data_IF_689004482932
#
_entry.id   IF_689004482932
#
_cell.length_a   1.000
_cell.length_b   1.000
_cell.length_c   1.000
_cell.angle_alpha   90.00
_cell.angle_beta   90.00
_cell.angle_gamma   90.00
#
_symmetry.space_group_name_H-M   'P 1'
#
loop_
_entity.id
_entity.type
_entity.pdbx_description
1 polymer ?
#
# COMPACT_ATOMS: atom_id res chain seq x y z
N UNK A 1 -24.72 22.85 -3.04
CA UNK A 1 -23.50 24.38 -3.62
C UNK A 1 -22.45 22.99 -3.33
N UNK A 2 -21.85 23.78 -4.61
CA UNK A 2 -20.19 23.00 -4.49
C UNK A 2 -19.26 23.29 -3.70
N UNK A 3 -19.17 24.62 -3.06
CA UNK A 3 -18.24 25.20 -2.32
C UNK A 3 -18.89 24.90 -0.69
N UNK A 4 -17.91 24.63 0.28
CA UNK A 4 -18.50 24.91 1.04
C UNK A 4 -18.24 25.76 2.17
N UNK A 5 -18.95 26.30 2.92
CA UNK A 5 -18.74 27.61 4.05
C UNK A 5 -17.36 28.38 4.03
N UNK A 6 -16.69 27.19 4.27
CA UNK A 6 -14.64 28.17 4.15
C UNK A 6 -14.57 27.89 2.89
N UNK A 7 -15.25 27.79 1.62
CA UNK A 7 -14.32 28.34 0.47
C UNK A 7 -13.72 26.93 -0.33
N UNK A 8 -13.55 25.57 0.17
CA UNK A 8 -13.34 24.47 0.10
C UNK A 8 -14.83 23.55 -1.11
N UNK A 9 -13.94 22.99 -2.19
CA UNK A 9 -14.89 22.01 -2.69
C UNK A 9 -15.75 20.76 -1.92
N UNK A 10 -16.88 20.51 -2.17
CA UNK A 10 -17.49 19.35 -1.37
C UNK A 10 -17.32 17.85 -2.42
N UNK A 11 -16.82 17.51 -2.16
CA UNK A 11 -16.09 16.08 -2.80
C UNK A 11 -17.32 15.31 -2.13
N UNK A 12 -17.85 15.29 -1.57
CA UNK A 12 -19.39 14.31 -0.88
C UNK A 12 -20.63 14.49 -2.16
N UNK A 13 -20.59 15.81 -2.62
CA UNK A 13 -21.34 16.54 -3.87
C UNK A 13 -20.87 15.74 -5.49
N UNK A 14 -19.98 15.42 -5.56
CA UNK A 14 -19.47 14.36 -6.61
C UNK A 14 -19.18 13.07 -6.63
N UNK A 15 -18.72 12.45 -5.34
CA UNK A 15 -18.23 11.22 -5.11
C UNK A 15 -19.08 11.30 -3.46
N UNK A 16 -20.25 10.59 -3.29
CA UNK A 16 -21.28 10.51 -2.21
C UNK A 16 -20.34 9.74 -1.21
N UNK A 17 -19.91 9.40 -0.07
CA UNK A 17 -19.46 8.62 1.05
C UNK A 17 -20.07 7.27 0.54
N UNK A 18 -21.18 7.65 0.70
CA UNK A 18 -22.56 6.04 0.65
C UNK A 18 -21.93 5.22 -0.81
N UNK A 19 -21.48 5.78 -1.78
CA UNK A 19 -20.96 4.95 -3.09
C UNK A 19 -19.97 4.52 -2.89
N UNK A 20 -18.98 5.71 -2.45
CA UNK A 20 -17.60 4.89 -2.40
C UNK A 20 -16.91 4.35 -1.58
N UNK A 21 -17.45 4.71 -0.44
CA UNK A 21 -17.58 3.37 0.84
C UNK A 21 -17.31 1.90 0.09
N UNK A 22 -18.59 1.69 0.29
CA UNK A 22 -19.18 -0.15 -0.31
C UNK A 22 -18.51 -0.09 -1.14
N UNK A 23 -18.07 0.61 -2.64
CA UNK A 23 -17.25 0.46 -3.43
C UNK A 23 -15.34 0.35 -3.45
N UNK A 24 -15.04 0.66 -2.29
CA UNK A 24 -13.18 0.67 -1.40
C UNK A 24 -13.93 -0.56 -0.91
N UNK A 25 -14.27 -1.18 -0.01
CA UNK A 25 -14.67 -2.34 0.52
C UNK A 25 -14.56 -3.39 -0.30
N UNK A 26 -15.33 -3.36 -1.16
CA UNK A 26 -15.49 -4.60 -2.50
C UNK A 26 -13.96 -4.67 -3.12
N UNK A 27 -13.38 -3.77 -3.91
CA UNK A 27 -11.85 -3.59 -4.07
C UNK A 27 -11.22 -4.28 -2.81
N UNK A 28 -11.23 -3.98 -1.90
CA UNK A 28 -10.45 -4.40 -0.61
C UNK A 28 -10.61 -5.91 -0.34
N UNK A 29 -11.78 -6.25 -0.65
CA UNK A 29 -12.45 -7.81 -0.27
C UNK A 29 -12.16 -8.86 -1.22
N UNK A 30 -12.07 -8.04 -2.35
CA UNK A 30 -11.77 -8.76 -4.42
C UNK A 30 -10.33 -8.97 -3.71
N UNK A 31 -9.05 -8.09 -3.89
CA UNK A 31 -7.99 -7.86 -3.86
C UNK A 31 -7.41 -9.07 -2.32
N UNK A 32 -7.98 -8.90 -1.53
CA UNK A 32 -7.89 -9.79 -0.23
C UNK A 32 -8.48 -11.27 -0.45
N UNK A 33 -8.93 -11.68 -1.21
CA UNK A 33 -9.63 -12.72 -1.22
C UNK A 33 -8.64 -13.10 -2.29
N UNK A 34 -7.88 -13.00 -3.52
CA UNK A 34 -7.01 -12.94 -4.08
C UNK A 34 -5.82 -13.40 -3.57
N UNK A 35 -5.21 -12.87 -2.46
CA UNK A 35 -3.90 -12.59 -2.20
C UNK A 35 -3.83 -13.83 -0.97
N UNK A 36 -5.36 -14.04 -0.41
CA UNK A 36 -5.46 -15.32 0.55
C UNK A 36 -5.77 -16.34 -0.35
N UNK A 37 -6.32 -16.83 -0.87
CA UNK A 37 -5.95 -18.12 -2.10
C UNK A 37 -4.77 -18.10 -2.66
N UNK A 38 -3.65 -17.12 -2.52
CA UNK A 38 -2.19 -17.66 -3.15
C UNK A 38 -1.64 -17.67 -1.39
N UNK A 39 -1.64 -17.23 -0.64
CA UNK A 39 -1.25 -17.26 0.49
C UNK A 39 -1.56 -18.95 1.03
N UNK A 40 -2.92 -19.26 1.05
CA UNK A 40 -3.23 -20.64 1.27
C UNK A 40 -2.47 -21.91 0.70
N UNK A 41 -2.72 -21.44 -0.75
CA UNK A 41 -1.83 -22.75 -1.41
C UNK A 41 -0.19 -22.54 -1.25
N UNK A 42 0.13 -21.50 -1.34
CA UNK A 42 1.69 -21.17 -0.88
C UNK A 42 2.04 -22.26 0.85
N UNK A 43 0.74 -21.90 1.68
CA UNK A 43 1.10 -23.08 2.90
C UNK A 43 1.19 -24.56 2.30
N UNK A 44 -0.07 -24.25 2.17
CA UNK A 44 -0.07 -26.04 1.33
C UNK A 44 0.86 -26.46 0.47
N UNK A 45 2.00 -25.72 -0.21
CA UNK A 45 3.09 -26.43 -0.93
C UNK A 45 4.19 -26.42 0.04
N UNK A 46 4.46 -25.50 0.88
CA UNK A 46 5.68 -24.92 1.74
C UNK A 46 5.59 -26.08 2.73
N UNK A 47 4.05 -26.18 3.71
CA UNK A 47 4.35 -26.49 5.27
C UNK A 47 3.72 -28.18 4.98
N UNK A 48 2.02 -27.64 4.71
CA UNK A 48 0.97 -28.99 4.49
C UNK A 48 1.94 -30.03 3.57
N UNK A 49 2.25 -30.03 3.17
CA UNK A 49 2.59 -31.36 2.10
C UNK A 49 4.02 -31.76 2.54
N UNK A 50 4.60 -31.37 3.25
CA UNK A 50 5.96 -31.92 3.72
C UNK A 50 6.16 -32.26 5.14
N UNK A 51 4.68 -31.85 5.77
CA UNK A 51 4.78 -32.02 7.39
C UNK A 51 4.15 -33.39 7.67
N UNK A 52 4.85 -34.35 8.05
CA UNK A 52 4.45 -35.72 8.80
C UNK A 52 3.90 -35.38 9.70
N UNK A 53 3.78 -34.43 10.30
CA UNK A 53 2.76 -33.81 11.57
C UNK A 53 2.00 -33.12 11.78
N UNK A 54 0.91 -32.85 12.43
CA UNK A 54 0.63 -31.69 12.75
C UNK A 54 1.75 -30.44 13.78
N UNK A 55 1.77 -29.62 12.88
CA UNK A 55 2.41 -28.24 13.70
C UNK A 55 1.26 -27.30 15.03
N UNK A 56 1.76 -27.69 16.49
CA UNK A 56 1.53 -26.50 17.23
C UNK A 56 0.60 -25.39 16.61
N UNK A 57 -0.49 -25.05 17.47
CA UNK A 57 -1.14 -24.12 16.93
C UNK A 57 -0.46 -22.99 17.64
N UNK A 58 0.28 -22.79 19.17
CA UNK A 58 1.11 -22.19 20.21
C UNK A 58 2.56 -21.75 19.00
N UNK A 59 3.07 -22.93 18.07
CA UNK A 59 3.97 -22.50 16.77
C UNK A 59 3.88 -21.53 15.97
N UNK A 60 2.38 -21.80 15.31
CA UNK A 60 1.89 -20.63 14.42
C UNK A 60 1.75 -19.44 15.40
N UNK A 61 1.32 -19.14 16.40
CA UNK A 61 0.88 -17.83 17.17
C UNK A 61 2.41 -17.52 17.39
N UNK A 62 3.27 -18.31 17.62
CA UNK A 62 4.42 -17.42 17.98
C UNK A 62 5.39 -16.93 16.82
N UNK A 63 5.32 -17.65 15.82
CA UNK A 63 5.91 -17.22 14.40
C UNK A 63 5.58 -16.26 13.81
N UNK A 64 4.09 -16.22 14.31
CA UNK A 64 3.33 -14.91 13.52
C UNK A 64 3.74 -13.65 14.15
N UNK A 65 3.91 -13.66 15.29
CA UNK A 65 4.38 -12.53 15.67
C UNK A 65 5.66 -11.90 15.34
N UNK A 66 6.61 -12.80 14.54
CA UNK A 66 7.80 -12.85 13.61
C UNK A 66 7.37 -12.30 12.65
N UNK A 67 6.06 -12.56 11.76
CA UNK A 67 6.01 -12.05 10.68
C UNK A 67 5.46 -11.04 10.84
N UNK A 68 4.84 -9.99 11.45
CA UNK A 68 4.39 -8.95 12.22
C UNK A 68 5.82 -8.40 12.17
N UNK A 69 6.31 -8.41 13.14
CA UNK A 69 8.11 -7.58 13.44
C UNK A 69 8.70 -7.41 12.13
N UNK A 70 9.00 -8.79 11.30
CA UNK A 70 9.75 -8.35 10.05
C UNK A 70 9.15 -7.55 9.11
N UNK A 71 7.67 -7.70 9.35
CA UNK A 71 6.91 -6.72 8.32
C UNK A 71 6.96 -5.06 8.83
N UNK A 72 7.09 -4.84 9.80
CA UNK A 72 6.77 -3.87 10.63
C UNK A 72 8.27 -2.60 10.34
N UNK A 73 9.42 -4.04 10.63
CA UNK A 73 11.14 -3.27 11.22
C UNK A 73 12.07 -4.26 9.64
N UNK A 74 11.07 -4.76 9.01
CA UNK A 74 12.27 -4.76 8.03
C UNK A 74 13.71 -5.60 8.24
N UNK A 75 14.56 -6.16 9.44
CA UNK A 75 15.57 -6.22 10.11
C UNK A 75 16.52 -6.45 8.78
N UNK A 76 16.08 -7.61 7.76
CA UNK A 76 17.25 -7.96 7.09
C UNK A 76 17.60 -7.19 6.48
N UNK A 77 16.58 -6.10 5.70
CA UNK A 77 16.93 -5.19 4.91
C UNK A 77 17.95 -3.89 5.84
N UNK A 78 17.57 -3.32 6.85
CA UNK A 78 18.28 -2.67 7.62
C UNK A 78 19.29 -3.04 8.08
N UNK A 79 19.96 -4.18 7.74
CA UNK A 79 21.34 -4.96 7.98
C UNK A 79 22.42 -4.80 6.56
N UNK A 80 21.84 -4.03 5.34
CA UNK A 80 22.73 -3.70 4.01
C UNK A 80 23.06 -2.65 4.49
N UNK A 81 24.59 -2.48 3.65
CA UNK A 81 25.45 -1.27 4.24
C UNK A 81 24.86 -0.49 3.63
N UNK A 82 24.05 0.33 2.48
CA UNK A 82 23.52 1.56 2.48
C UNK A 82 21.79 1.83 3.37
N UNK A 83 22.12 2.08 4.77
CA UNK A 83 20.64 2.66 5.06
C UNK A 83 19.43 3.16 4.11
N UNK A 84 20.27 3.87 3.05
CA UNK A 84 18.97 5.00 2.50
C UNK A 84 17.83 3.95 1.71
N UNK A 85 18.48 2.90 1.46
CA UNK A 85 17.15 2.32 0.69
C UNK A 85 16.64 1.72 1.46
N UNK A 86 16.86 0.95 2.79
CA UNK A 86 16.04 0.38 3.62
C UNK A 86 14.95 2.10 4.55
N UNK A 87 15.65 2.77 4.65
CA UNK A 87 14.80 4.11 4.85
C UNK A 87 13.58 4.53 3.90
N UNK A 88 14.04 4.37 2.90
CA UNK A 88 12.95 4.76 1.41
C UNK A 88 12.07 3.70 1.57
N UNK A 89 12.56 2.32 1.50
CA UNK A 89 11.26 1.25 1.38
C UNK A 89 10.40 1.36 2.29
N UNK A 90 11.22 1.82 3.67
CA UNK A 90 10.30 2.01 4.67
C UNK A 90 9.32 3.08 4.78
N UNK A 91 9.87 3.90 4.66
CA UNK A 91 8.76 5.13 4.10
C UNK A 91 7.95 4.77 3.48
N UNK A 92 8.15 4.40 2.14
CA UNK A 92 7.30 4.13 1.06
C UNK A 92 6.35 2.81 1.70
N UNK A 93 6.39 1.87 2.34
CA UNK A 93 5.83 1.01 2.77
C UNK A 93 5.10 1.42 3.51
N UNK A 94 5.22 2.23 5.17
CA UNK A 94 4.03 2.49 5.87
C UNK A 94 3.17 3.37 4.87
N UNK A 95 4.15 4.89 4.74
CA UNK A 95 2.82 5.46 4.06
C UNK A 95 1.86 4.79 3.03
N UNK A 96 2.24 3.96 2.14
CA UNK A 96 1.34 3.02 1.50
C UNK A 96 0.32 2.53 2.77
N UNK A 97 0.58 1.52 4.04
CA UNK A 97 -0.39 0.81 4.49
C UNK A 97 -1.13 1.76 5.36
N UNK A 98 -0.52 3.30 5.67
CA UNK A 98 -1.76 4.07 6.32
C UNK A 98 -2.46 4.50 5.41
N UNK A 99 -2.57 4.87 4.33
CA UNK A 99 -3.37 5.18 3.25
C UNK A 99 -4.14 4.48 2.96
N UNK A 100 -4.03 3.18 2.89
CA UNK A 100 -4.71 1.82 2.48
C UNK A 100 -5.49 1.87 4.01
N UNK A 101 -5.41 1.69 4.93
CA UNK A 101 -6.04 1.59 6.35
C UNK A 101 -7.05 3.08 6.33
N UNK A 102 -6.65 3.93 6.07
CA UNK A 102 -7.20 5.67 6.17
C UNK A 102 -8.19 5.49 5.39
N UNK A 103 -8.07 4.93 4.23
CA UNK A 103 -9.03 4.94 3.02
C UNK A 103 -10.47 3.72 2.88
N UNK A 104 -9.53 2.74 3.43
CA UNK A 104 -10.49 1.29 3.18
C UNK A 104 -11.46 1.26 4.74
N UNK A 105 -10.58 1.67 5.79
CA UNK A 105 -11.31 1.74 7.27
C UNK A 105 -12.00 2.88 7.68
N UNK A 106 -11.37 3.70 7.40
CA UNK A 106 -11.52 5.28 7.85
C UNK A 106 -11.79 6.23 6.99
N UNK A 107 -12.37 5.89 5.97
CA UNK A 107 -12.95 6.71 4.97
C UNK A 107 -13.83 7.85 5.48
N UNK A 108 -14.86 7.12 6.60
CA UNK A 108 -15.85 8.42 6.84
C UNK A 108 -15.09 9.65 7.62
N UNK A 109 -14.45 9.38 8.47
CA UNK A 109 -13.52 10.16 9.19
C UNK A 109 -12.13 11.23 8.10
N UNK A 110 -11.98 10.45 6.95
CA UNK A 110 -10.80 10.90 6.38
C UNK A 110 -11.59 11.63 4.92
N UNK A 111 -12.65 11.70 4.55
CA UNK A 111 -13.25 12.06 3.66
C UNK A 111 -14.41 12.96 4.14
N UNK A 112 -13.73 14.20 4.51
CA UNK A 112 -14.73 15.18 5.56
C UNK A 112 -14.88 16.52 4.52
N UNK A 113 -15.90 16.78 4.76
CA UNK A 113 -16.46 18.24 3.70
C UNK A 113 -15.61 19.42 4.68
N UNK A 114 -15.43 19.55 6.02
CA UNK A 114 -14.62 20.57 6.72
C UNK A 114 -13.30 20.66 6.10
N UNK A 115 -13.02 21.77 5.88
CA UNK A 115 -11.11 22.03 5.86
C UNK A 115 -10.57 22.00 7.01
N UNK A 116 -10.14 20.84 7.48
CA UNK A 116 -9.25 21.07 8.84
C UNK A 116 -8.16 21.58 8.44
N UNK A 117 -7.69 22.65 9.83
CA UNK A 117 -6.23 23.26 9.71
C UNK A 117 -4.87 22.04 9.75
N UNK A 118 -3.84 22.55 9.34
CA UNK A 118 -2.47 22.24 8.96
C UNK A 118 -2.51 20.62 10.27
N UNK A 119 -2.73 21.35 11.47
CA UNK A 119 -1.90 20.74 12.71
C UNK A 119 -2.72 19.45 12.72
N UNK A 120 -4.25 18.85 12.14
CA UNK A 120 -5.00 18.34 12.33
C UNK A 120 -4.64 17.10 12.22
N UNK A 121 -4.27 15.92 13.37
CA UNK A 121 -3.97 14.53 12.94
C UNK A 121 -4.36 14.03 11.64
N UNK A 122 -5.61 14.14 11.46
CA UNK A 122 -5.90 13.86 9.84
C UNK A 122 -5.32 13.97 9.02
N UNK A 123 -4.80 15.71 8.36
CA UNK A 123 -3.74 15.95 7.94
C UNK A 123 -2.55 15.43 7.65
N UNK A 124 -1.98 15.35 9.23
CA UNK A 124 -0.53 14.64 9.50
C UNK A 124 -0.44 13.16 8.59
N UNK A 125 -1.65 12.25 8.91
CA UNK A 125 -1.52 11.07 8.50
C UNK A 125 -1.45 11.11 6.57
N UNK A 126 -2.46 12.22 6.09
CA UNK A 126 -2.10 12.39 4.80
C UNK A 126 -0.70 12.65 4.45
N UNK A 127 -0.56 13.46 4.75
CA UNK A 127 1.06 14.30 4.25
C UNK A 127 1.99 13.20 4.79
N UNK A 128 2.48 12.72 5.74
CA UNK A 128 3.11 11.79 6.49
C UNK A 128 2.96 10.50 5.23
N UNK A 129 1.59 10.09 4.59
CA UNK A 129 1.88 9.07 4.09
C UNK A 129 2.32 9.29 2.07
N UNK A 130 1.40 10.43 1.96
CA UNK A 130 2.18 11.80 1.02
C UNK A 130 3.59 11.94 0.88
N UNK A 131 4.43 11.96 1.74
CA UNK A 131 5.72 12.51 1.77
C UNK A 131 6.62 11.08 1.62
N UNK A 132 6.57 9.77 2.30
CA UNK A 132 6.59 8.41 2.40
C UNK A 132 6.66 7.40 1.08
N UNK A 133 5.29 8.04 0.14
CA UNK A 133 5.24 7.53 -1.32
C UNK A 133 6.36 7.82 -1.65
N UNK A 134 6.08 9.63 -1.90
CA UNK A 134 7.03 10.22 -3.13
C UNK A 134 8.44 10.03 -2.72
N UNK A 135 8.76 9.98 -1.53
CA UNK A 135 10.48 10.25 -1.53
C UNK A 135 10.55 8.87 -1.87
N UNK A 136 9.91 7.45 -2.03
CA UNK A 136 10.25 6.56 -1.67
C UNK A 136 10.68 5.89 -3.30
N UNK A 137 9.48 6.80 -3.94
CA UNK A 137 9.30 6.36 -5.30
C UNK A 137 10.64 7.37 -5.79
N UNK A 138 10.47 8.92 -5.48
CA UNK A 138 11.92 9.09 -5.92
C UNK A 138 13.99 8.34 -5.64
N UNK A 139 13.22 7.54 -4.82
CA UNK A 139 15.01 7.48 -4.57
C UNK A 139 14.78 5.64 -5.31
N UNK A 140 13.41 5.24 -5.61
CA UNK A 140 13.24 4.12 -6.55
C UNK A 140 13.48 4.55 -8.03
N UNK A 141 12.77 5.57 -8.87
CA UNK A 141 12.89 6.03 -9.69
C UNK A 141 14.28 6.37 -10.12
N UNK A 142 15.25 7.46 -9.69
CA UNK A 142 16.41 7.98 -9.35
C UNK A 142 17.74 6.50 -9.75
N UNK A 143 17.74 5.45 -8.72
CA UNK A 143 18.01 4.50 -8.65
C UNK A 143 18.40 3.75 -10.22
N UNK A 144 16.74 3.60 -10.99
CA UNK A 144 16.73 2.98 -11.99
C UNK A 144 17.26 3.46 -13.29
N UNK A 145 17.03 5.13 -12.68
CA UNK A 145 17.62 5.92 -14.13
C UNK A 145 19.39 5.74 -13.90
N UNK A 146 19.87 5.92 -12.90
CA UNK A 146 21.59 5.63 -12.87
C UNK A 146 22.18 4.58 -12.86
N UNK A 147 21.05 3.32 -12.75
CA UNK A 147 21.82 2.10 -12.85
C UNK A 147 22.74 1.54 -11.97
N UNK A 148 23.24 2.93 -11.02
CA UNK A 148 24.90 2.55 -10.36
C UNK A 148 24.87 1.30 -9.72
N UNK A 149 24.20 0.90 -9.12
CA UNK A 149 23.77 0.03 -8.05
C UNK A 149 22.99 -1.51 -8.26
N UNK A 150 24.11 -2.56 -8.88
CA UNK A 150 23.82 -3.74 -8.57
C UNK A 150 21.68 -4.49 -9.16
N UNK A 151 21.09 -3.88 -7.86
CA UNK A 151 19.57 -4.33 -7.84
C UNK A 151 19.15 -2.88 -8.60
N UNK A 152 19.36 -2.14 -9.67
CA UNK A 152 18.68 -1.05 -10.50
C UNK A 152 19.56 -1.55 -12.17
N UNK A 153 20.31 -2.45 -11.88
CA UNK A 153 20.86 -1.98 -13.73
C UNK A 153 19.98 -3.37 -14.41
N UNK A 154 19.40 -3.95 -14.22
CA UNK A 154 18.08 -5.04 -14.73
C UNK A 154 17.02 -4.30 -14.07
N UNK A 155 15.95 -3.63 -15.18
CA UNK A 155 14.82 -3.95 -14.68
C UNK A 155 13.73 -3.69 -15.85
N UNK A 156 12.33 -4.57 -15.24
CA UNK A 156 11.81 -5.04 -16.25
C UNK A 156 10.91 -4.12 -16.46
N UNK A 157 10.17 -4.14 -17.90
CA UNK A 157 8.57 -3.50 -17.90
C UNK A 157 7.77 -2.79 -16.68
N UNK A 158 7.32 -4.34 -16.06
CA UNK A 158 6.54 -4.15 -15.17
C UNK A 158 6.91 -3.58 -13.47
N UNK A 159 8.47 -3.35 -13.71
CA UNK A 159 9.17 -2.40 -12.44
C UNK A 159 8.33 -0.89 -12.90
N UNK A 160 8.79 -0.78 -14.05
CA UNK A 160 8.10 0.75 -14.49
C UNK A 160 7.07 1.04 -14.58
N UNK A 161 5.58 0.03 -14.92
CA UNK A 161 4.27 0.10 -14.52
C UNK A 161 4.24 0.97 -13.15
N UNK A 162 4.59 -0.06 -12.15
CA UNK A 162 4.43 -0.24 -10.90
C UNK A 162 4.22 1.34 -10.28
N UNK A 163 5.70 1.93 -10.60
CA UNK A 163 6.26 3.11 -10.31
C UNK A 163 5.46 4.17 -11.04
N UNK A 164 5.19 4.08 -12.23
CA UNK A 164 4.59 5.18 -12.77
C UNK A 164 3.24 5.40 -12.03
N UNK A 165 2.35 4.20 -12.12
CA UNK A 165 1.19 4.06 -11.54
C UNK A 165 0.69 4.75 -10.06
N UNK A 166 1.93 4.09 -9.48
CA UNK A 166 1.87 4.29 -7.99
C UNK A 166 2.47 6.20 -8.26
N UNK A 167 3.01 6.53 -8.74
CA UNK A 167 3.86 8.08 -8.66
C UNK A 167 2.61 9.23 -9.15
N UNK A 168 1.77 8.54 -10.57
CA UNK A 168 0.33 8.98 -10.57
C UNK A 168 -0.80 9.32 -9.72
N UNK A 169 -0.69 8.13 -8.89
CA UNK A 169 -1.44 7.90 -7.90
C UNK A 169 -1.42 9.11 -6.73
N UNK A 170 -0.16 9.16 -6.18
CA UNK A 170 0.18 9.84 -5.19
C UNK A 170 0.02 11.14 -5.76
N UNK A 171 0.82 11.69 -7.03
CA UNK A 171 0.69 12.87 -7.67
C UNK A 171 -0.66 13.42 -7.79
N UNK A 172 -1.92 12.84 -8.07
CA UNK A 172 -3.37 12.83 -8.42
C UNK A 172 -3.69 12.80 -6.96
N UNK A 173 -3.90 12.31 -6.19
CA UNK A 173 -3.81 12.55 -4.83
C UNK A 173 -3.92 13.83 -4.09
N UNK A 174 -2.59 14.39 -4.15
CA UNK A 174 -2.28 15.41 -3.59
C UNK A 174 -2.52 16.63 -4.47
N UNK A 175 -3.08 16.55 -5.91
CA UNK A 175 -3.63 17.40 -6.77
C UNK A 175 -5.27 17.95 -6.09
N UNK A 176 -5.75 16.54 -5.67
CA UNK A 176 -7.09 16.38 -5.31
C UNK A 176 -7.53 17.57 -3.90
N UNK A 177 -6.57 17.35 -3.13
CA UNK A 177 -6.29 18.03 -1.85
C UNK A 177 -5.93 19.23 -2.21
N UNK A 178 -5.02 19.61 -2.81
CA UNK A 178 -4.49 21.18 -3.10
C UNK A 178 -5.89 21.88 -4.06
N UNK A 179 -6.55 21.35 -4.25
CA UNK A 179 -7.80 21.99 -5.63
C UNK A 179 -8.86 22.02 -5.22
N UNK A 180 -9.20 21.09 -3.62
CA UNK A 180 -10.19 21.17 -3.15
C UNK A 180 -9.82 22.28 -2.06
N UNK A 181 -8.79 22.78 -1.30
CA UNK A 181 -9.07 23.57 -0.60
C UNK A 181 -9.06 24.84 -1.33
N UNK A 182 -8.35 25.10 -2.08
CA UNK A 182 -8.57 26.11 -3.11
C UNK A 182 -9.62 26.58 -3.60
N UNK A 183 -10.59 26.25 -3.78
CA UNK A 183 -11.97 26.14 -4.18
C UNK A 183 -12.01 25.80 -5.64
N UNK A 184 -11.26 24.78 -6.43
CA UNK A 184 -10.95 25.18 -7.49
C UNK A 184 -11.82 23.29 -7.79
N UNK A 185 -13.22 23.59 -8.14
CA UNK A 185 -14.02 22.98 -8.32
C UNK A 185 -13.95 21.80 -9.48
N UNK A 186 -13.49 22.42 -10.67
CA UNK A 186 -13.65 22.11 -11.87
C UNK A 186 -12.49 21.12 -11.75
N UNK A 187 -11.49 21.79 -10.99
CA UNK A 187 -9.68 21.06 -11.32
C UNK A 187 -9.91 20.44 -10.33
N UNK A 188 -10.82 19.38 -8.98
CA UNK A 188 -10.49 18.82 -8.01
C UNK A 188 -11.28 17.45 -8.52
N UNK A 189 -12.95 17.77 -9.26
CA UNK A 189 -13.33 16.63 -10.09
C UNK A 189 -12.19 15.95 -11.26
N UNK A 190 -11.87 16.88 -11.99
CA UNK A 190 -11.04 16.13 -13.04
C UNK A 190 -10.01 15.28 -12.13
N UNK A 191 -9.21 15.99 -11.21
CA UNK A 191 -7.73 15.33 -10.53
C UNK A 191 -8.85 14.12 -9.88
N UNK A 192 -10.06 13.90 -9.42
CA UNK A 192 -10.78 12.79 -8.65
C UNK A 192 -10.74 11.65 -9.85
N UNK A 193 -11.44 11.77 -10.86
CA UNK A 193 -11.75 11.23 -11.99
C UNK A 193 -10.12 10.61 -12.54
N UNK A 194 -9.30 11.45 -12.45
CA UNK A 194 -7.85 10.85 -13.34
C UNK A 194 -7.32 10.10 -12.18
N UNK A 195 -7.18 10.25 -10.60
CA UNK A 195 -6.87 9.38 -9.90
C UNK A 195 -7.40 8.55 -9.89
N UNK A 196 -8.65 8.02 -10.04
CA UNK A 196 -9.98 6.64 -9.71
C UNK A 196 -9.29 6.08 -10.91
N UNK A 197 -9.02 6.64 -12.58
CA UNK A 197 -9.29 5.85 -13.53
C UNK A 197 -7.40 5.25 -13.08
N UNK A 198 -6.07 5.88 -12.19
CA UNK A 198 -5.42 5.08 -12.09
C UNK A 198 -5.33 4.13 -10.96
N UNK A 199 -6.28 4.81 -9.87
CA UNK A 199 -5.92 3.39 -8.50
C UNK A 199 -6.94 2.70 -8.69
N UNK A 200 -8.02 2.59 -9.53
CA UNK A 200 -8.56 1.26 -9.30
C UNK A 200 -7.60 -0.01 -10.26
N UNK A 201 -7.26 0.37 -11.04
CA UNK A 201 -6.85 -0.64 -12.11
C UNK A 201 -5.84 -1.49 -11.24
N UNK A 202 -4.72 -0.31 -10.80
CA UNK A 202 -3.44 -0.67 -9.55
C UNK A 202 -4.07 -1.16 -9.09
N UNK A 203 -5.21 -1.11 -7.68
CA UNK A 203 -5.66 -2.07 -7.00
C UNK A 203 -6.02 -3.14 -7.50
N UNK A 204 -6.40 -3.47 -8.47
CA UNK A 204 -7.06 -4.32 -8.75
C UNK A 204 -6.71 -5.39 -9.80
N UNK A 205 -5.34 -5.04 -10.34
CA UNK A 205 -4.71 -5.77 -11.47
C UNK A 205 -2.96 -5.86 -10.54
N UNK A 206 -2.23 -5.00 -10.66
CA UNK A 206 -1.09 -4.60 -9.93
C UNK A 206 -0.61 -5.41 -8.61
N UNK A 207 -1.98 -4.79 -7.74
CA UNK A 207 -1.34 -5.57 -6.84
C UNK A 207 -1.31 -7.23 -6.19
N UNK A 208 -2.11 -7.76 -6.78
CA UNK A 208 -2.36 -9.34 -6.73
C UNK A 208 -1.74 -10.38 -8.11
N UNK A 209 -1.34 -9.44 -8.77
CA UNK A 209 -0.85 -9.67 -10.06
C UNK A 209 0.38 -9.41 -10.64
N UNK A 210 1.13 -8.70 -9.87
CA UNK A 210 2.31 -7.94 -10.52
C UNK A 210 3.54 -8.18 -9.20
N UNK A 211 4.63 -7.63 -9.52
CA UNK A 211 5.42 -7.89 -8.65
C UNK A 211 5.16 -7.23 -7.28
N UNK A 212 3.99 -6.10 -6.89
CA UNK A 212 3.57 -5.53 -6.02
C UNK A 212 2.84 -6.42 -4.58
N UNK A 213 2.80 -7.72 -4.95
CA UNK A 213 2.28 -9.15 -4.44
C UNK A 213 3.19 -9.28 -3.62
N UNK A 214 3.94 -8.99 -4.19
CA UNK A 214 5.31 -9.76 -3.06
C UNK A 214 5.59 -9.06 -1.66
N UNK A 215 4.55 -7.63 -1.53
CA UNK A 215 4.61 -6.82 -0.27
C UNK A 215 3.84 -7.75 0.61
N UNK A 216 2.78 -8.75 0.39
CA UNK A 216 2.02 -9.85 0.86
C UNK A 216 2.82 -11.24 0.84
N UNK A 217 3.03 -11.64 -0.13
CA UNK A 217 3.53 -12.84 0.15
C UNK A 217 5.02 -13.31 0.69
N UNK A 218 6.15 -11.76 0.64
CA UNK A 218 7.56 -12.36 0.85
C UNK A 218 7.60 -12.40 1.98
N UNK A 219 6.40 -11.32 3.14
CA UNK A 219 6.37 -11.95 4.84
C UNK A 219 6.30 -13.34 4.59
N UNK A 220 4.99 -13.84 4.03
CA UNK A 220 4.55 -15.01 4.46
C UNK A 220 5.04 -16.22 3.69
N UNK A 221 6.00 -16.18 3.05
CA UNK A 221 6.92 -17.07 3.11
C UNK A 221 8.10 -16.98 3.63
N UNK A 222 8.71 -16.32 3.99
CA UNK A 222 9.10 -16.49 5.31
C UNK A 222 8.92 -17.10 7.03
N UNK A 223 7.68 -16.25 6.74
CA UNK A 223 6.91 -16.84 7.98
C UNK A 223 6.45 -18.36 7.79
N UNK A 224 6.51 -19.11 6.50
CA UNK A 224 6.05 -20.92 6.05
C UNK A 224 7.36 -21.59 6.14
N UNK A 225 8.02 -20.87 5.88
CA UNK A 225 10.03 -21.01 6.02
C UNK A 225 9.83 -21.65 7.32
N UNK A 226 10.02 -20.48 8.24
CA UNK A 226 10.32 -20.84 9.51
C UNK A 226 9.43 -22.14 10.20
N UNK A 227 8.04 -21.91 10.31
CA UNK A 227 6.89 -23.10 10.33
C UNK A 227 7.52 -24.32 9.90
N UNK A 228 8.02 -24.27 8.46
CA UNK A 228 8.12 -26.25 8.31
C UNK A 228 9.61 -26.34 8.84
N UNK A 229 10.33 -26.18 9.55
CA UNK A 229 11.76 -26.53 10.48
C UNK A 229 11.05 -27.34 11.57
N UNK A 230 9.66 -26.95 11.89
CA UNK A 230 9.16 -27.61 13.30
C UNK A 230 8.08 -28.38 13.04
N UNK A 231 7.89 -29.18 11.40
CA UNK A 231 7.43 -29.87 10.30
C UNK A 231 8.64 -31.15 10.69
N UNK A 232 8.07 -32.48 11.47
CA UNK A 232 8.71 -32.87 11.57
C UNK A 232 8.68 -33.94 10.52
N UNK A 233 9.80 -34.75 9.31
CA UNK A 233 10.12 -34.85 8.42
C UNK A 233 9.47 -36.55 8.84
N UNK A 234 8.68 -36.33 7.48
CA UNK A 234 8.08 -37.92 7.31
C UNK A 234 8.85 -38.92 6.84
#
# INVERSE_FOLDING_TARGET
PVLTPEGGVQVNAFAPIHIVEPFDWTMAIVVASLLISNILRMYYKIVWKYSSGRISIWVHIREFWRLIFNFAVQPKFSRCDDKKYWVSHWLLMSGYTIMFIVIVVFLPWFQTEKILPVWNPQRWLGYYATFGLLFGLWVAIIGRIRKKDVKFQFSHVSDWLFLVMLTLTVTTGILIHIFRINGMAMATYISYIAHMAVLVPMILIEVPFSKWSHLAYRPFAVYFTQLKKFAVPG
#
